data_IF_752967850985
#
_entry.id   IF_752967850985
#
_cell.length_a   1.000
_cell.length_b   1.000
_cell.length_c   1.000
_cell.angle_alpha   90.00
_cell.angle_beta   90.00
_cell.angle_gamma   90.00
#
_symmetry.space_group_name_H-M   'P 1'
#
loop_
_entity.id
_entity.type
_entity.pdbx_description
1 polymer ?
#
# COMPACT_ATOMS: atom_id res chain seq x y z
N UNK A 1 1.33 22.45 21.13
CA UNK A 1 2.46 22.12 21.44
C UNK A 1 2.31 20.75 21.84
N UNK A 2 2.32 19.73 20.52
CA UNK A 2 1.82 18.45 21.12
C UNK A 2 1.82 17.61 19.35
N UNK A 3 2.94 18.26 18.74
CA UNK A 3 3.09 17.51 17.69
C UNK A 3 4.12 17.20 17.09
N UNK A 4 5.23 17.90 17.96
CA UNK A 4 6.60 17.20 17.64
C UNK A 4 7.15 15.78 17.79
N UNK A 5 6.82 15.15 18.07
CA UNK A 5 6.83 13.66 18.65
C UNK A 5 6.40 12.68 17.28
N UNK A 6 5.16 13.25 16.39
CA UNK A 6 4.52 12.92 15.29
C UNK A 6 5.53 13.04 14.37
N UNK A 7 6.19 14.22 14.02
CA UNK A 7 7.25 14.57 13.11
C UNK A 7 8.53 13.81 12.83
N UNK A 8 8.61 13.44 13.94
CA UNK A 8 10.31 12.50 14.62
C UNK A 8 9.67 11.10 14.26
N UNK A 9 8.93 10.81 14.09
CA UNK A 9 8.49 8.95 13.94
C UNK A 9 8.23 9.72 12.29
N UNK A 10 7.79 10.38 11.93
CA UNK A 10 7.96 10.29 10.09
C UNK A 10 9.43 10.68 9.46
N UNK A 11 10.27 11.08 10.24
CA UNK A 11 11.58 11.44 10.20
C UNK A 11 12.24 10.30 10.36
N UNK A 12 12.22 9.30 11.30
CA UNK A 12 13.27 8.44 11.18
C UNK A 12 12.34 7.26 10.42
N UNK A 13 10.91 7.26 9.65
CA UNK A 13 10.54 5.90 8.81
C UNK A 13 10.67 6.14 7.16
N UNK A 14 10.86 7.88 6.95
CA UNK A 14 11.00 8.08 5.67
C UNK A 14 12.80 8.28 5.78
N UNK A 15 14.07 8.30 6.71
CA UNK A 15 15.18 8.29 6.21
C UNK A 15 15.91 6.79 6.10
N UNK A 16 15.28 5.82 6.31
CA UNK A 16 15.63 4.54 6.43
C UNK A 16 15.12 3.44 5.17
N UNK A 17 14.43 4.14 4.26
CA UNK A 17 13.40 3.26 3.24
C UNK A 17 13.53 3.98 2.08
N UNK A 18 13.22 3.38 1.02
CA UNK A 18 13.33 3.63 -0.40
C UNK A 18 11.95 4.33 -0.66
N UNK A 19 11.23 4.65 0.02
CA UNK A 19 9.64 5.40 0.20
C UNK A 19 9.90 6.55 1.03
N UNK A 20 9.02 7.74 0.72
CA UNK A 20 8.79 8.74 1.19
C UNK A 20 7.25 9.06 1.13
N UNK A 21 6.60 9.49 2.18
CA UNK A 21 5.56 9.91 2.46
C UNK A 21 4.76 11.55 2.38
N UNK A 22 4.45 11.61 2.11
CA UNK A 22 4.09 13.33 2.34
C UNK A 22 2.24 13.60 1.73
N UNK A 23 1.50 14.48 1.71
CA UNK A 23 0.44 15.05 1.67
C UNK A 23 -0.39 14.53 3.44
N UNK A 24 0.16 14.52 4.54
CA UNK A 24 -0.10 14.06 5.62
C UNK A 24 -1.82 14.55 5.68
N UNK A 25 -2.66 13.92 6.12
CA UNK A 25 -4.12 14.44 6.37
C UNK A 25 -3.73 14.42 8.26
N UNK A 26 -4.55 15.55 8.81
CA UNK A 26 -5.21 15.28 10.16
C UNK A 26 -5.42 14.03 10.81
N UNK A 27 -5.19 13.98 11.98
CA UNK A 27 -5.22 11.90 12.59
C UNK A 27 -6.68 12.22 12.99
N UNK A 28 -7.36 10.54 12.43
CA UNK A 28 -8.99 10.43 12.95
C UNK A 28 -8.69 9.24 13.51
N UNK A 29 -9.59 9.00 14.33
CA UNK A 29 -10.16 8.01 15.11
C UNK A 29 -10.30 6.73 13.90
N UNK A 30 -10.13 5.46 14.27
CA UNK A 30 -10.26 4.17 13.21
C UNK A 30 -12.11 4.54 13.20
N UNK A 31 -12.59 4.65 14.39
CA UNK A 31 -14.31 4.64 14.28
C UNK A 31 -14.34 6.02 13.05
N UNK A 32 -14.25 6.79 13.36
CA UNK A 32 -14.36 8.05 12.04
C UNK A 32 -14.03 7.66 11.17
N UNK A 33 -13.18 6.85 10.57
CA UNK A 33 -12.44 6.26 9.28
C UNK A 33 -13.86 5.62 8.98
N UNK A 34 -13.91 4.61 9.65
CA UNK A 34 -14.87 3.49 9.30
C UNK A 34 -16.51 4.27 9.37
N UNK A 35 -16.95 5.37 9.80
CA UNK A 35 -18.13 5.91 9.48
C UNK A 35 -17.92 6.83 8.38
N UNK A 36 -16.73 7.65 8.22
CA UNK A 36 -16.36 8.51 7.10
C UNK A 36 -16.56 7.85 5.53
N UNK A 37 -15.96 6.18 6.17
CA UNK A 37 -16.16 5.44 4.64
C UNK A 37 -17.07 4.23 4.61
N UNK A 38 -18.15 4.64 5.51
CA UNK A 38 -18.96 3.22 6.00
C UNK A 38 -19.39 2.75 4.35
N UNK A 39 -20.05 2.95 3.31
CA UNK A 39 -20.48 2.80 1.95
C UNK A 39 -18.86 2.17 0.97
N UNK A 40 -18.43 2.32 1.39
CA UNK A 40 -17.08 1.37 0.78
C UNK A 40 -16.62 0.15 1.20
N UNK A 41 -16.42 -0.77 0.99
CA UNK A 41 -16.74 -2.26 1.33
C UNK A 41 -14.94 -2.72 1.84
N UNK A 42 -14.35 -1.52 1.57
CA UNK A 42 -12.54 -1.48 1.35
C UNK A 42 -12.83 -1.41 2.72
N UNK A 43 -13.51 -1.21 3.90
CA UNK A 43 -13.39 -0.08 5.11
C UNK A 43 -14.40 -0.83 5.84
N UNK A 44 -15.39 -1.78 5.30
CA UNK A 44 -15.85 -2.58 6.38
C UNK A 44 -15.20 -3.37 7.22
N UNK A 45 -15.86 -2.81 8.65
CA UNK A 45 -14.32 -3.70 9.81
C UNK A 45 -12.94 -3.34 9.37
N UNK A 46 -12.46 -2.26 9.10
CA UNK A 46 -11.26 -1.97 8.82
C UNK A 46 -10.57 -2.11 10.03
N UNK A 47 -10.46 -1.88 11.23
CA UNK A 47 -10.09 -1.74 12.56
C UNK A 47 -9.82 -3.47 12.75
N UNK A 48 -10.61 -4.51 13.02
CA UNK A 48 -10.84 -5.54 12.96
C UNK A 48 -9.55 -6.28 12.29
N UNK A 49 -10.07 -6.37 10.75
CA UNK A 49 -9.02 -6.49 9.80
C UNK A 49 -7.76 -6.52 9.65
N UNK A 50 -7.13 -4.98 10.32
CA UNK A 50 -6.07 -4.63 10.39
C UNK A 50 -5.57 -5.22 11.68
N UNK A 51 -6.16 -5.08 12.76
CA UNK A 51 -5.60 -6.25 14.07
C UNK A 51 -5.46 -7.33 13.89
N UNK A 52 -6.36 -8.03 12.68
CA UNK A 52 -6.55 -9.66 12.75
C UNK A 52 -4.51 -9.83 12.12
N UNK A 53 -4.63 -9.10 10.36
CA UNK A 53 -3.46 -8.89 9.72
C UNK A 53 -2.19 -8.34 10.47
N UNK A 54 -2.46 -7.77 11.24
CA UNK A 54 -1.18 -7.44 12.19
C UNK A 54 -0.07 -8.37 12.99
N UNK A 55 -1.44 -9.13 14.18
CA UNK A 55 -1.21 -10.49 14.16
C UNK A 55 -0.54 -11.29 13.35
N UNK A 56 -0.85 -11.92 12.49
CA UNK A 56 -0.42 -12.62 11.75
C UNK A 56 0.79 -12.37 10.82
N UNK A 57 1.16 -11.22 10.53
CA UNK A 57 2.18 -10.63 9.84
C UNK A 57 3.32 -10.61 10.99
N UNK A 58 3.11 -10.44 12.46
CA UNK A 58 4.10 -10.48 13.16
C UNK A 58 4.41 -12.15 13.82
N UNK A 59 3.59 -12.70 13.88
CA UNK A 59 3.88 -14.20 13.74
C UNK A 59 4.57 -14.46 13.10
N UNK A 60 4.36 -14.86 11.93
CA UNK A 60 4.84 -14.85 10.33
C UNK A 60 6.52 -14.62 10.18
N UNK A 61 6.80 -13.23 10.75
CA UNK A 61 8.15 -12.52 10.48
C UNK A 61 8.86 -12.68 11.76
N UNK A 62 8.65 -13.54 12.85
CA UNK A 62 9.12 -13.60 13.89
C UNK A 62 9.24 -12.31 14.90
N UNK A 63 8.55 -11.51 14.18
CA UNK A 63 8.49 -9.84 15.38
C UNK A 63 7.97 -10.02 16.61
N UNK A 64 8.70 -9.34 17.50
CA UNK A 64 7.80 -9.45 19.16
C UNK A 64 6.89 -8.39 19.27
N UNK A 65 6.27 -9.17 19.63
CA UNK A 65 4.59 -7.96 20.12
C UNK A 65 4.92 -7.36 21.06
N UNK A 66 4.39 -5.55 21.20
CA UNK A 66 4.82 -4.70 22.03
C UNK A 66 3.64 -5.70 23.62
N UNK A 67 4.76 -5.20 24.52
CA UNK A 67 3.90 -5.65 26.01
C UNK A 67 3.76 -7.24 25.92
N UNK A 68 4.24 -7.90 24.83
CA UNK A 68 4.13 -9.24 25.15
C UNK A 68 2.68 -10.01 24.20
N UNK A 69 1.52 -8.84 24.05
CA UNK A 69 0.53 -9.38 23.85
C UNK A 69 0.04 -9.23 22.59
N UNK A 70 -0.96 -9.68 21.95
CA UNK A 70 -1.64 -9.56 20.67
C UNK A 70 -2.48 -8.35 20.83
N UNK A 71 -2.12 -7.56 19.13
CA UNK A 71 -2.45 -6.65 18.80
C UNK A 71 -4.12 -6.37 18.79
N UNK A 72 -4.85 -5.74 19.37
CA UNK A 72 -6.25 -5.29 19.69
C UNK A 72 -6.73 -3.69 19.34
N UNK A 73 -6.58 -3.31 18.17
CA UNK A 73 -6.76 -1.88 17.58
C UNK A 73 -8.08 -1.58 18.56
N UNK A 74 -8.67 -0.28 18.93
CA UNK A 74 -9.30 0.47 19.89
C UNK A 74 -10.49 1.23 18.80
N UNK A 75 -11.74 1.18 19.03
CA UNK A 75 -12.59 2.35 18.27
C UNK A 75 -11.43 3.94 18.43
N UNK A 76 -11.27 4.47 19.11
CA UNK A 76 -10.96 5.78 19.42
C UNK A 76 -8.87 6.12 18.82
N UNK A 77 -8.58 4.65 18.62
CA UNK A 77 -6.80 4.69 18.65
C UNK A 77 -6.80 5.47 17.06
N UNK A 78 -5.60 5.88 17.00
CA UNK A 78 -5.62 7.25 15.86
C UNK A 78 -4.50 6.42 14.58
N UNK A 79 -5.52 6.86 13.74
CA UNK A 79 -5.04 6.78 12.27
C UNK A 79 -4.78 8.38 10.90
N UNK A 80 -3.38 8.22 10.65
CA UNK A 80 -3.30 9.28 9.95
C UNK A 80 -2.99 9.28 8.36
N UNK A 81 -3.63 9.25 7.30
CA UNK A 81 -3.58 9.41 6.32
C UNK A 81 -2.61 9.93 5.47
N UNK A 82 -2.54 9.65 4.21
CA UNK A 82 -1.18 10.26 3.30
C UNK A 82 -1.77 10.02 1.90
N UNK A 83 -1.90 11.55 1.14
CA UNK A 83 -2.40 11.46 -0.12
C UNK A 83 -1.49 10.91 -1.07
N UNK A 84 -0.07 11.02 -0.74
CA UNK A 84 1.26 11.35 -1.40
C UNK A 84 2.32 10.27 -1.29
N UNK A 85 2.84 9.87 -2.21
CA UNK A 85 3.92 8.64 -2.27
C UNK A 85 5.36 9.05 -2.68
N UNK A 86 6.75 9.00 -2.80
CA UNK A 86 7.52 8.60 -3.59
C UNK A 86 8.03 7.34 -3.34
N UNK A 87 8.21 6.69 -4.58
CA UNK A 87 9.46 5.45 -4.25
C UNK A 87 10.69 5.19 -5.02
N UNK A 88 11.39 5.16 -4.58
CA UNK A 88 13.06 5.46 -5.36
C UNK A 88 13.11 3.97 -5.85
N UNK A 89 14.07 3.60 -6.53
CA UNK A 89 13.97 2.56 -7.20
C UNK A 89 15.17 1.88 -8.28
N UNK A 90 15.98 0.82 -8.54
CA UNK A 90 16.63 0.97 -9.20
C UNK A 90 16.07 -0.14 -10.42
N UNK A 91 16.64 0.48 -11.62
CA UNK A 91 16.11 0.36 -12.74
C UNK A 91 16.71 -1.07 -13.10
N UNK A 92 16.51 -2.47 -13.44
CA UNK A 92 16.56 -3.69 -13.67
C UNK A 92 17.44 -3.41 -15.44
N UNK A 93 17.79 -2.60 -16.00
CA UNK A 93 17.69 -2.25 -17.60
C UNK A 93 19.00 -2.01 -17.22
N UNK A 94 19.38 -0.32 -16.91
CA UNK A 94 20.79 0.62 -16.65
C UNK A 94 21.15 0.33 -15.42
N UNK A 95 20.51 -0.03 -14.10
CA UNK A 95 20.71 0.05 -12.63
C UNK A 95 21.11 1.29 -12.45
N UNK A 96 20.19 2.31 -13.08
CA UNK A 96 20.24 3.19 -12.42
C UNK A 96 18.98 4.15 -11.37
N UNK A 97 19.30 4.66 -10.41
CA UNK A 97 17.61 5.26 -9.47
C UNK A 97 16.87 6.05 -10.10
N UNK A 98 15.43 5.81 -9.92
CA UNK A 98 14.27 6.25 -11.00
C UNK A 98 13.87 6.77 -9.76
N UNK A 99 12.62 7.26 -9.27
CA UNK A 99 11.48 7.88 -8.77
C UNK A 99 10.16 7.89 -9.04
N UNK A 100 9.29 7.27 -8.65
CA UNK A 100 7.70 6.90 -8.91
C UNK A 100 6.97 7.91 -8.03
N UNK A 101 5.95 8.84 -8.78
CA UNK A 101 5.71 9.81 -7.84
C UNK A 101 3.60 9.40 -8.13
N UNK A 102 3.49 8.38 -6.32
CA UNK A 102 2.00 7.44 -6.65
C UNK A 102 1.15 8.59 -5.66
N UNK A 103 0.04 8.41 -6.10
CA UNK A 103 -0.82 9.05 -5.05
C UNK A 103 -2.26 8.38 -4.87
N UNK A 104 -2.94 8.69 -3.84
CA UNK A 104 -4.27 7.96 -3.49
C UNK A 104 -4.85 9.38 -3.42
N UNK A 105 -5.84 10.17 -4.19
CA UNK A 105 -6.97 11.21 -4.34
C UNK A 105 -8.05 10.49 -4.79
N UNK A 106 -9.23 10.26 -3.77
CA UNK A 106 -10.42 9.32 -4.03
C UNK A 106 -10.99 11.03 -4.70
N UNK A 107 -10.71 11.92 -5.15
CA UNK A 107 -11.48 13.28 -5.75
C UNK A 107 -10.22 13.75 -6.44
N UNK A 108 -10.22 13.28 -7.87
CA UNK A 108 -9.26 14.27 -8.53
C UNK A 108 -10.68 14.18 -10.41
N UNK A 109 -10.94 15.56 -10.15
CA UNK A 109 -11.83 15.78 -11.00
C UNK A 109 -13.06 14.67 -11.31
N UNK A 110 -13.69 14.94 -9.95
CA UNK A 110 -14.83 13.53 -9.98
C UNK A 110 -14.42 12.31 -9.66
N UNK A 111 -13.80 12.07 -10.36
CA UNK A 111 -13.10 10.77 -10.13
C UNK A 111 -12.13 10.27 -9.54
N UNK A 112 -12.26 8.60 -8.49
CA UNK A 112 -11.10 8.49 -7.91
C UNK A 112 -9.82 7.52 -8.60
N UNK A 113 -8.64 8.66 -8.45
CA UNK A 113 -7.75 8.82 -9.06
C UNK A 113 -7.14 7.41 -8.08
N UNK A 114 -6.61 6.08 -8.02
CA UNK A 114 -5.68 5.52 -7.39
C UNK A 114 -4.06 4.76 -8.24
N UNK A 115 -3.49 5.09 -8.24
CA UNK A 115 -2.18 4.89 -9.00
C UNK A 115 -1.85 3.07 -8.70
N UNK A 116 -1.25 2.89 -9.67
CA UNK A 116 -0.77 1.29 -9.81
C UNK A 116 0.80 0.67 -9.04
N UNK A 117 0.74 -0.37 -8.62
CA UNK A 117 2.15 -0.48 -8.04
C UNK A 117 2.82 -1.93 -8.21
N UNK A 118 4.15 -2.15 -8.43
CA UNK A 118 4.46 -3.41 -8.16
C UNK A 118 5.25 -3.85 -6.88
N UNK A 119 3.87 -4.76 -6.28
CA UNK A 119 5.28 -5.36 -5.28
C UNK A 119 5.81 -6.83 -5.02
N UNK A 120 6.70 -6.83 -4.19
CA UNK A 120 7.33 -8.26 -4.37
C UNK A 120 6.85 -8.97 -3.12
N UNK A 121 6.15 -10.28 -3.40
CA UNK A 121 5.85 -10.93 -1.92
C UNK A 121 6.76 -12.04 -1.80
N UNK A 122 6.67 -12.79 -0.89
CA UNK A 122 7.91 -13.84 -0.89
C UNK A 122 8.09 -14.99 -1.79
N UNK A 123 7.13 -14.98 -2.75
CA UNK A 123 7.40 -16.03 -3.55
C UNK A 123 6.97 -15.77 -5.02
N UNK A 124 6.55 -14.17 -5.64
CA UNK A 124 6.00 -13.99 -6.13
C UNK A 124 6.24 -12.04 -6.71
N UNK A 125 5.84 -12.03 -8.04
CA UNK A 125 5.44 -10.51 -7.97
C UNK A 125 4.44 -10.37 -8.70
N UNK A 126 3.24 -9.65 -8.14
CA UNK A 126 1.89 -9.68 -8.87
C UNK A 126 1.61 -8.10 -9.65
N UNK A 127 -0.03 -7.67 -9.63
CA UNK A 127 -0.14 -5.92 -10.30
C UNK A 127 -1.28 -5.77 -8.94
N UNK A 128 -0.93 -4.48 -8.81
CA UNK A 128 -2.27 -3.63 -7.63
C UNK A 128 -2.50 -2.16 -7.75
N UNK A 129 -3.25 -2.12 -7.19
CA UNK A 129 -3.86 -0.64 -7.26
C UNK A 129 -3.93 -0.03 -5.46
N UNK A 130 -3.28 1.15 -5.87
CA UNK A 130 -3.53 2.48 -4.60
C UNK A 130 -4.56 2.60 -3.68
N UNK A 131 -5.29 1.69 -2.72
CA UNK A 131 -6.73 2.08 -1.92
C UNK A 131 -5.75 3.99 -0.68
N UNK A 132 -5.29 3.15 -0.49
CA UNK A 132 -5.28 4.30 1.16
C UNK A 132 -3.66 4.56 1.97
N UNK A 133 -3.21 5.07 1.90
CA UNK A 133 -1.83 4.78 2.78
C UNK A 133 -2.05 5.48 4.32
N UNK A 134 -1.58 4.67 5.29
CA UNK A 134 -1.89 5.74 6.64
C UNK A 134 -1.09 4.75 7.72
N UNK A 135 -0.16 6.07 8.50
CA UNK A 135 -0.03 5.22 10.23
C UNK A 135 -0.99 5.16 10.93
N UNK A 136 -0.90 4.31 11.82
CA UNK A 136 -1.41 4.09 13.11
C UNK A 136 -0.19 3.63 14.61
N UNK A 137 -0.62 4.01 15.41
CA UNK A 137 0.25 4.16 16.51
C UNK A 137 -0.15 3.19 17.50
N UNK A 138 0.52 1.83 16.89
CA UNK A 138 0.62 0.55 17.45
C UNK A 138 1.26 0.78 18.76
N UNK A 139 1.52 0.57 20.15
CA UNK A 139 1.89 0.50 21.25
C UNK A 139 3.61 0.30 20.73
N UNK A 140 4.30 1.03 20.59
CA UNK A 140 6.18 1.30 20.23
C UNK A 140 6.35 0.66 19.14
N UNK A 141 7.07 1.37 18.52
CA UNK A 141 8.10 0.78 17.45
C UNK A 141 7.90 0.33 16.37
N UNK A 142 6.75 0.03 15.99
CA UNK A 142 6.67 -0.42 14.31
C UNK A 142 5.70 0.04 13.29
N UNK A 143 6.36 0.84 12.31
CA UNK A 143 6.44 1.34 11.18
C UNK A 143 5.55 0.20 9.78
N UNK A 144 4.44 0.25 10.23
CA UNK A 144 3.49 -1.21 9.38
C UNK A 144 2.75 0.01 8.07
N UNK A 145 2.92 -0.28 7.04
CA UNK A 145 1.70 0.59 6.40
C UNK A 145 1.78 -0.37 4.78
N UNK A 146 0.71 -0.38 4.36
CA UNK A 146 -0.60 -1.11 3.54
C UNK A 146 0.28 -0.29 1.72
N UNK A 147 -0.42 -1.06 0.30
CA UNK A 147 -1.20 -1.78 0.31
C UNK A 147 -0.89 -3.05 -1.05
N UNK A 148 -1.72 -3.62 -1.22
CA UNK A 148 -2.23 -4.36 -2.62
C UNK A 148 -4.22 -4.57 -2.39
N UNK A 149 -4.26 -4.94 -3.82
CA UNK A 149 -5.70 -4.53 -4.22
C UNK A 149 -6.23 -6.11 -4.96
N UNK A 150 -7.21 -6.36 -4.54
CA UNK A 150 -8.45 -7.27 -5.44
C UNK A 150 -9.62 -7.00 -5.13
N UNK A 151 -11.05 -7.46 -5.56
CA UNK A 151 -12.13 -7.06 -5.52
C UNK A 151 -12.20 -5.95 -4.11
N UNK A 152 -13.13 -4.70 -4.50
CA UNK A 152 -13.68 -3.70 -3.26
C UNK A 152 -13.95 -4.85 -1.91
N UNK A 153 -14.32 -5.24 -2.09
CA UNK A 153 -14.54 -6.36 -0.31
C UNK A 153 -13.45 -7.12 -0.15
N UNK A 154 -12.60 -7.41 -0.61
CA UNK A 154 -11.36 -8.17 -0.64
C UNK A 154 -10.03 -7.62 -0.38
N UNK A 155 -10.20 -6.39 0.22
CA UNK A 155 -8.69 -5.55 -0.01
C UNK A 155 -8.13 -5.71 1.29
N UNK A 156 -6.67 -6.23 0.94
CA UNK A 156 -6.05 -6.85 1.75
C UNK A 156 -5.20 -5.75 2.45
N UNK A 157 -4.01 -5.72 3.60
CA UNK A 157 -3.20 -5.19 3.94
C UNK A 157 -1.76 -5.95 3.68
N UNK A 158 -0.18 -5.21 3.45
CA UNK A 158 0.83 -5.60 2.98
C UNK A 158 1.82 -4.53 3.91
N UNK A 159 3.35 -4.58 3.81
CA UNK A 159 3.98 -3.55 4.57
C UNK A 159 4.49 -2.66 3.30
N UNK A 160 4.93 -1.70 3.42
CA UNK A 160 5.33 -0.49 2.25
C UNK A 160 6.74 -1.03 1.29
N UNK A 161 7.80 -1.50 2.22
CA UNK A 161 9.07 -1.87 1.68
C UNK A 161 8.84 -3.17 0.88
N UNK A 162 7.34 -3.60 0.90
CA UNK A 162 7.14 -4.53 -0.60
C UNK A 162 6.92 -4.00 -1.87
N UNK A 163 6.70 -2.78 -1.97
CA UNK A 163 6.64 -2.01 -3.24
C UNK A 163 8.14 -2.02 -3.76
N UNK A 164 7.91 -1.79 -4.81
CA UNK A 164 9.60 -2.41 -5.85
C UNK A 164 9.60 -0.53 -6.33
N UNK A 165 8.16 -0.71 -7.29
CA UNK A 165 8.22 0.54 -8.06
C UNK A 165 6.35 0.91 -8.41
N UNK A 166 5.76 2.01 -9.20
CA UNK A 166 4.66 2.13 -9.67
C UNK A 166 4.13 1.26 -10.40
N UNK A 167 2.95 1.36 -11.59
CA UNK A 167 2.65 0.52 -12.42
C UNK A 167 1.83 1.45 -13.49
N UNK A 168 2.62 1.53 -14.38
CA UNK A 168 1.17 2.31 -15.67
C UNK A 168 0.39 0.99 -16.28
N UNK A 169 -1.11 1.06 -15.84
CA UNK A 169 -2.25 0.72 -16.19
C UNK A 169 -3.46 1.26 -16.89
N UNK A 170 -3.97 0.94 -17.85
CA UNK A 170 -5.17 1.67 -18.37
C UNK A 170 -6.39 0.36 -17.82
N UNK A 171 -7.68 0.47 -17.41
CA UNK A 171 -8.37 -0.15 -17.40
C UNK A 171 -8.94 -1.09 -19.22
N UNK A 172 -9.20 -2.17 -18.58
CA UNK A 172 -10.10 -2.93 -19.57
C UNK A 172 -11.56 -2.01 -19.69
N UNK A 173 -12.14 -1.66 -20.70
CA UNK A 173 -13.14 -1.01 -20.71
C UNK A 173 -14.54 -1.90 -21.35
N UNK A 174 -14.16 -2.84 -21.87
CA UNK A 174 -14.93 -4.42 -21.93
C UNK A 174 -15.11 -5.55 -20.80
N UNK A 175 -13.79 -5.49 -19.95
CA UNK A 175 -13.99 -6.27 -18.85
C UNK A 175 -14.00 -5.27 -17.43
N UNK A 176 -15.02 -5.49 -16.32
CA UNK A 176 -15.35 -4.13 -15.33
C UNK A 176 -14.33 -5.12 -14.67
N UNK A 177 -13.18 -4.57 -13.81
CA UNK A 177 -12.26 -5.12 -13.05
C UNK A 177 -10.94 -5.22 -13.29
N UNK A 178 -10.93 -5.81 -14.95
CA UNK A 178 -9.39 -6.24 -15.38
C UNK A 178 -8.80 -4.56 -15.72
N UNK A 179 -7.84 -4.48 -16.05
CA UNK A 179 -6.18 -3.76 -16.49
C UNK A 179 -5.14 -4.63 -16.95
N UNK A 180 -5.59 -3.51 -17.90
CA UNK A 180 -3.62 -3.64 -18.75
C UNK A 180 -2.41 -2.90 -18.60
N UNK A 181 -1.74 -3.89 -18.37
CA UNK A 181 -0.28 -3.21 -18.24
C UNK A 181 -0.15 -2.68 -19.37
N UNK A 182 1.10 -1.24 -19.16
CA UNK A 182 1.40 -0.44 -20.54
C UNK A 182 3.01 -0.41 -20.32
N UNK A 183 3.10 -1.94 -20.66
CA UNK A 183 4.57 -2.35 -20.59
C UNK A 183 5.50 -1.89 -21.33
N UNK A 184 5.13 -0.74 -22.68
CA UNK A 184 5.48 -0.19 -23.76
C UNK A 184 6.10 1.24 -23.34
N UNK A 185 5.64 1.87 -22.06
CA UNK A 185 6.13 2.86 -21.71
C UNK A 185 7.86 2.81 -21.13
N UNK A 186 8.18 1.58 -20.54
CA UNK A 186 9.80 1.80 -20.31
C UNK A 186 9.97 0.41 -20.12
N UNK A 187 11.41 0.14 -20.76
CA UNK A 187 11.95 -1.03 -20.77
C UNK A 187 11.87 -1.54 -19.58
N UNK A 188 12.36 -1.58 -18.48
CA UNK A 188 11.84 -1.60 -17.26
C UNK A 188 11.11 -2.98 -17.02
N UNK A 189 9.69 -2.37 -17.15
CA UNK A 189 8.60 -3.02 -17.03
C UNK A 189 8.34 -4.44 -17.97
N UNK A 190 9.21 -4.52 -18.89
CA UNK A 190 9.00 -5.21 -19.51
C UNK A 190 10.05 -6.58 -19.44
N UNK A 191 11.35 -6.24 -18.33
CA UNK A 191 12.10 -7.08 -18.10
C UNK A 191 11.32 -7.36 -16.78
N UNK A 192 11.06 -6.19 -15.73
CA UNK A 192 10.44 -6.50 -14.45
C UNK A 192 9.03 -8.18 -14.52
N UNK A 193 8.28 -7.88 -15.81
CA UNK A 193 7.34 -8.82 -16.16
C UNK A 193 7.40 -9.63 -16.96
N UNK A 194 9.10 -10.21 -17.51
CA UNK A 194 9.35 -11.15 -18.27
C UNK A 194 9.15 -12.36 -17.87
N UNK A 195 9.59 -12.61 -16.25
CA UNK A 195 9.32 -13.70 -15.70
C UNK A 195 7.53 -14.06 -15.64
N UNK A 196 7.09 -13.60 -15.06
CA UNK A 196 5.17 -13.22 -15.32
C UNK A 196 4.92 -14.03 -16.78
N UNK A 197 5.24 -13.74 -17.49
CA UNK A 197 4.89 -13.77 -18.65
C UNK A 197 5.29 -15.43 -19.41
N UNK A 198 5.98 -15.95 -18.70
CA UNK A 198 6.45 -17.23 -18.76
C UNK A 198 6.05 -18.20 -18.01
N UNK A 199 5.29 -17.43 -16.58
CA UNK A 199 4.39 -17.94 -15.90
C UNK A 199 3.47 -18.20 -15.98
N UNK A 200 2.57 -17.76 -17.30
CA UNK A 200 1.59 -17.85 -17.99
C UNK A 200 0.66 -19.23 -18.24
N UNK A 201 0.11 -19.71 -17.81
CA UNK A 201 -0.61 -21.09 -18.43
C UNK A 201 -1.29 -20.59 -20.06
N UNK A 202 -0.37 -21.60 -20.81
CA UNK A 202 -0.58 -21.18 -22.41
C UNK A 202 -2.42 -21.50 -22.41
N UNK A 203 -3.21 -20.24 -22.58
CA UNK A 203 -4.28 -20.16 -22.84
C UNK A 203 -4.62 -21.26 -24.19
N UNK A 204 -5.46 -21.48 -23.61
CA UNK A 204 -6.03 -22.90 -24.91
C UNK A 204 -7.04 -21.89 -26.08
N UNK A 205 -6.29 -22.05 -27.34
CA UNK A 205 -6.72 -21.64 -28.43
C UNK A 205 -8.32 -20.84 -28.53
#
# INVERSE_FOLDING_TARGET
>A
MGDLEGDEVDLKITKTSHVLLGSKCPATSFQGLEEARKDDTAFTSFRIRLSNYLNIFFSANNIAFPGGKRIKLGAEDKITEYCFMKVDYESIVDWQQYTDYLRCNPWFYNHPQYDCVLLQTVDSRIFARLIMLFICTIDQDLGLWRIRANSRSDAEFVPLRSIVCGAAMAPDYEVSGDFFLIDTVDSDWFLRTKKMWFELPAKHT
#
